data_IF_005055931418
#
_entry.id   IF_005055931418
#
_cell.length_a   1.000
_cell.length_b   1.000
_cell.length_c   1.000
_cell.angle_alpha   90.00
_cell.angle_beta   90.00
_cell.angle_gamma   90.00
#
_symmetry.space_group_name_H-M   'P 1'
#
loop_
_entity.id
_entity.type
_entity.pdbx_description
1 polymer ?
#
# COMPACT_ATOMS: atom_id res chain seq x y z
N UNK A 1 -1.07 -58.34 53.17
CA UNK A 1 -1.98 -57.68 52.26
C UNK A 1 -0.79 -56.73 51.29
N UNK A 2 -0.90 -57.39 50.19
CA UNK A 2 -0.26 -56.67 48.93
C UNK A 2 -1.21 -56.56 47.62
N UNK A 3 -2.11 -55.64 47.37
CA UNK A 3 -3.16 -55.71 45.61
C UNK A 3 -2.11 -55.42 45.03
N UNK A 4 -2.19 -56.84 44.02
CA UNK A 4 -1.57 -56.73 42.66
C UNK A 4 -2.19 -55.83 42.12
N UNK A 5 -1.13 -55.08 41.32
CA UNK A 5 -2.00 -53.87 40.16
C UNK A 5 -1.86 -54.16 39.02
N UNK A 6 -3.15 -54.28 38.51
CA UNK A 6 -3.49 -55.06 37.09
C UNK A 6 -2.70 -53.97 35.86
N UNK A 7 -1.93 -54.44 35.08
CA UNK A 7 -1.63 -53.77 33.69
C UNK A 7 -2.47 -53.51 32.89
N UNK A 8 -3.49 -53.47 33.41
CA UNK A 8 -4.64 -52.89 31.93
C UNK A 8 -4.73 -51.44 31.68
N UNK A 9 -4.24 -50.46 32.61
CA UNK A 9 -3.99 -48.95 32.50
C UNK A 9 -3.18 -48.17 31.44
N UNK A 10 -2.58 -48.99 30.90
CA UNK A 10 -1.75 -47.86 30.35
C UNK A 10 -1.64 -47.95 28.78
N UNK A 11 -3.09 -48.89 28.25
CA UNK A 11 -3.02 -48.31 26.37
C UNK A 11 -4.14 -47.66 26.34
N UNK A 12 -4.92 -46.44 27.33
CA UNK A 12 -5.75 -45.49 26.77
C UNK A 12 -4.71 -44.62 26.60
N UNK A 13 -3.78 -44.38 28.08
CA UNK A 13 -3.45 -42.81 27.73
C UNK A 13 -2.45 -42.74 26.75
N UNK A 14 -1.88 -43.98 26.28
CA UNK A 14 -1.05 -43.71 24.67
C UNK A 14 -2.01 -43.57 23.51
N UNK A 15 -3.26 -44.10 23.64
CA UNK A 15 -4.17 -43.27 22.34
C UNK A 15 -4.18 -41.50 22.75
N UNK A 16 -4.51 -41.36 23.53
CA UNK A 16 -5.04 -40.17 24.11
C UNK A 16 -3.67 -39.26 23.60
N UNK A 17 -2.42 -39.63 23.99
CA UNK A 17 -1.09 -39.09 23.74
C UNK A 17 -1.18 -38.93 22.04
N UNK A 18 -1.56 -40.00 21.22
CA UNK A 18 -0.97 -39.72 19.96
C UNK A 18 -2.60 -39.26 19.33
N UNK A 19 -3.72 -39.04 19.85
CA UNK A 19 -4.46 -38.18 19.32
C UNK A 19 -4.20 -36.67 19.30
N UNK A 20 -3.71 -36.36 20.52
CA UNK A 20 -3.14 -35.01 20.86
C UNK A 20 -2.02 -34.52 19.88
N UNK A 21 -0.74 -35.26 19.48
CA UNK A 21 -0.03 -35.30 18.78
C UNK A 21 -0.71 -35.13 17.60
N UNK A 22 -1.23 -35.95 16.85
CA UNK A 22 -1.73 -35.39 16.03
C UNK A 22 -2.93 -34.29 15.52
N UNK A 23 -3.79 -34.03 16.98
CA UNK A 23 -4.22 -32.41 16.77
C UNK A 23 -3.50 -31.34 16.87
N UNK A 24 -2.12 -31.59 17.10
CA UNK A 24 -1.02 -30.76 17.32
C UNK A 24 -0.36 -30.05 15.77
N UNK A 25 -0.24 -31.39 15.36
CA UNK A 25 0.19 -31.57 13.35
C UNK A 25 -0.97 -30.83 12.63
N UNK A 26 -1.94 -30.49 12.87
CA UNK A 26 -3.11 -30.30 12.17
C UNK A 26 -3.15 -28.85 12.41
N UNK A 27 -3.05 -28.90 13.58
CA UNK A 27 -2.99 -27.03 13.76
C UNK A 27 -2.03 -26.35 13.61
N UNK A 28 -0.58 -26.85 13.41
CA UNK A 28 0.31 -25.79 12.88
C UNK A 28 0.42 -25.75 11.19
N UNK A 29 -0.26 -26.64 10.89
CA UNK A 29 -0.59 -26.85 9.29
C UNK A 29 -1.54 -25.75 8.54
N UNK A 30 -2.66 -25.49 9.53
CA UNK A 30 -3.77 -23.87 9.17
C UNK A 30 -2.88 -22.83 9.35
N UNK A 31 -2.10 -22.49 10.37
CA UNK A 31 -1.07 -21.63 10.21
C UNK A 31 -0.04 -20.97 9.19
N UNK A 32 0.19 -21.84 8.63
CA UNK A 32 0.77 -21.37 7.18
C UNK A 32 0.23 -21.06 6.31
N UNK A 33 -1.56 -21.15 5.89
CA UNK A 33 -2.25 -20.72 4.88
C UNK A 33 -2.30 -19.38 4.73
N UNK A 34 -1.80 -18.44 5.55
CA UNK A 34 -2.01 -16.54 5.10
C UNK A 34 -0.59 -16.30 4.56
N UNK A 35 -0.92 -16.31 3.15
CA UNK A 35 0.47 -15.35 2.23
C UNK A 35 0.86 -13.93 2.94
N UNK A 36 2.10 -13.88 2.03
CA UNK A 36 2.75 -12.41 2.87
C UNK A 36 1.77 -11.62 3.34
N UNK A 37 1.83 -10.81 4.37
CA UNK A 37 0.78 -10.01 5.00
C UNK A 37 1.69 -8.85 4.49
N UNK A 38 1.27 -7.53 3.82
CA UNK A 38 1.80 -6.20 3.24
C UNK A 38 1.09 -5.33 3.64
N UNK A 39 1.58 -4.12 4.74
CA UNK A 39 1.01 -3.23 5.26
C UNK A 39 1.35 -2.08 4.49
N UNK A 40 0.25 -1.19 3.63
CA UNK A 40 0.50 0.30 3.00
C UNK A 40 0.12 1.12 3.68
N UNK A 41 0.88 2.26 4.23
CA UNK A 41 0.63 3.34 4.38
C UNK A 41 0.70 4.41 3.26
N UNK A 42 -0.20 5.06 2.93
CA UNK A 42 -0.65 5.89 1.67
C UNK A 42 -0.56 7.72 2.08
N UNK A 43 0.55 7.96 2.69
CA UNK A 43 0.43 9.38 3.15
C UNK A 43 0.37 10.20 2.81
N UNK A 44 -0.09 11.70 2.58
CA UNK A 44 0.03 13.04 1.99
C UNK A 44 1.58 13.29 1.12
N UNK A 45 2.33 13.26 1.90
CA UNK A 45 3.85 13.85 1.19
C UNK A 45 4.64 12.21 1.03
N UNK A 46 4.64 11.22 2.13
CA UNK A 46 5.23 10.03 2.37
C UNK A 46 4.32 9.01 2.32
N UNK A 47 5.01 8.10 2.38
CA UNK A 47 4.24 6.82 2.11
C UNK A 47 5.34 5.76 2.93
N UNK A 48 4.96 4.64 3.37
CA UNK A 48 5.68 3.51 3.97
C UNK A 48 4.83 1.90 3.62
N UNK A 49 5.93 1.11 3.50
CA UNK A 49 5.46 -0.43 3.26
C UNK A 49 6.16 -0.99 3.91
N UNK A 50 5.56 -2.08 4.76
CA UNK A 50 5.83 -3.00 6.21
C UNK A 50 5.05 -4.55 5.86
N UNK A 51 6.56 -5.34 5.98
CA UNK A 51 5.65 -6.73 5.52
C UNK A 51 6.05 -7.71 7.23
N UNK A 52 4.69 -8.12 7.44
CA UNK A 52 4.86 -8.78 8.69
C UNK A 52 5.34 -10.52 8.03
N UNK A 53 6.90 -10.56 8.92
CA UNK A 53 7.44 -11.28 9.25
C UNK A 53 7.58 -12.25 10.66
N UNK A 54 7.88 -13.45 10.99
CA UNK A 54 8.52 -14.05 12.11
C UNK A 54 8.08 -13.09 13.21
N UNK A 55 6.54 -12.89 13.14
CA UNK A 55 6.27 -12.36 14.08
C UNK A 55 6.00 -11.12 14.91
N UNK A 56 6.16 -10.77 13.72
CA UNK A 56 6.71 -8.99 13.79
C UNK A 56 6.35 -8.11 12.27
N UNK A 57 5.88 -6.28 12.60
CA UNK A 57 6.43 -6.22 11.24
C UNK A 57 7.65 -5.58 10.95
N UNK A 58 8.23 -5.60 9.81
CA UNK A 58 9.03 -5.15 8.90
C UNK A 58 9.30 -4.23 8.07
N UNK A 59 9.77 -2.89 8.33
CA UNK A 59 9.79 -2.04 7.21
C UNK A 59 10.58 -1.67 5.81
N UNK A 60 10.32 -1.96 4.63
CA UNK A 60 10.76 -1.98 3.64
C UNK A 60 11.94 -0.70 3.15
N UNK A 61 12.69 -1.23 3.08
CA UNK A 61 13.75 0.10 2.33
C UNK A 61 13.88 0.32 0.85
N UNK A 62 13.27 1.29 0.37
CA UNK A 62 13.31 1.84 -0.82
C UNK A 62 14.82 1.45 -2.01
N UNK A 63 14.56 1.27 -2.94
CA UNK A 63 15.86 0.74 -3.75
C UNK A 63 17.32 2.06 -3.34
N UNK A 64 17.06 3.49 -2.62
CA UNK A 64 17.70 4.29 -2.08
C UNK A 64 18.22 3.51 -0.95
N UNK A 65 17.77 2.75 0.32
CA UNK A 65 17.64 2.53 1.47
C UNK A 65 16.80 3.08 2.26
N UNK A 66 15.81 4.25 2.05
CA UNK A 66 15.11 4.97 2.34
C UNK A 66 13.87 4.02 2.96
N UNK A 67 13.68 3.89 4.21
CA UNK A 67 12.06 3.59 4.60
C UNK A 67 10.33 3.98 4.73
N UNK A 68 10.66 5.49 4.12
CA UNK A 68 9.34 6.21 3.48
C UNK A 68 9.73 6.85 2.18
N UNK A 69 8.93 6.93 1.46
CA UNK A 69 9.50 6.94 0.33
C UNK A 69 8.24 8.03 -0.14
N UNK A 70 8.24 9.26 -0.79
CA UNK A 70 7.71 10.05 -1.31
C UNK A 70 7.01 10.30 -2.20
N UNK A 71 5.15 10.46 -1.74
CA UNK A 71 4.23 10.55 -2.27
C UNK A 71 4.34 11.26 -3.27
N UNK A 72 5.43 11.23 -4.52
CA UNK A 72 5.41 12.17 -5.86
C UNK A 72 5.52 11.07 -6.69
N UNK A 73 4.68 12.03 -8.00
CA UNK A 73 5.06 10.83 -9.03
C UNK A 73 5.33 12.77 -10.25
N UNK A 74 6.05 12.51 -10.89
CA UNK A 74 6.80 13.23 -12.09
C UNK A 74 6.95 12.39 -13.62
N UNK A 75 5.75 13.18 -14.91
CA UNK A 75 6.04 12.41 -15.78
C UNK A 75 6.96 13.18 -16.79
N UNK A 76 7.89 12.99 -17.17
CA UNK A 76 8.87 13.19 -18.19
C UNK A 76 8.47 12.43 -19.84
N UNK A 77 9.00 13.08 -20.91
CA UNK A 77 9.10 12.78 -21.90
C UNK A 77 9.09 11.28 -22.56
N UNK A 78 10.37 10.83 -21.40
CA UNK A 78 10.95 9.06 -21.88
C UNK A 78 10.13 8.70 -20.81
N UNK A 79 9.54 8.83 -19.51
CA UNK A 79 9.08 7.55 -18.21
C UNK A 79 8.35 8.52 -17.52
N UNK A 80 8.32 7.84 -16.73
CA UNK A 80 7.83 7.97 -15.55
C UNK A 80 8.67 8.00 -13.90
N UNK A 81 8.96 8.97 -13.48
CA UNK A 81 9.69 9.07 -12.36
C UNK A 81 8.58 8.95 -10.45
N UNK A 82 8.99 8.04 -10.09
CA UNK A 82 8.40 8.07 -8.36
C UNK A 82 9.06 8.43 -7.60
N UNK A 83 8.78 8.71 -6.34
CA UNK A 83 9.24 8.90 -5.35
C UNK A 83 10.53 10.22 -5.43
N UNK A 84 11.65 9.63 -4.33
CA UNK A 84 12.56 10.95 -4.51
C UNK A 84 13.15 11.18 -6.05
N UNK A 85 13.30 10.82 -7.16
CA UNK A 85 13.70 10.75 -8.44
C UNK A 85 12.45 12.17 -8.73
N UNK A 86 11.22 11.93 -8.30
CA UNK A 86 10.38 12.84 -8.94
C UNK A 86 10.16 14.22 -8.33
N UNK A 87 10.64 13.83 -6.84
CA UNK A 87 10.56 15.13 -6.02
C UNK A 87 11.75 15.93 -6.17
N UNK A 88 13.16 15.21 -6.84
CA UNK A 88 13.84 16.14 -6.72
C UNK A 88 14.28 17.05 -7.87
N UNK A 89 13.35 16.73 -9.01
CA UNK A 89 13.09 17.56 -10.16
C UNK A 89 11.82 18.22 -10.55
N UNK A 90 11.45 18.42 -9.24
CA UNK A 90 10.31 18.95 -8.92
C UNK A 90 10.68 20.42 -8.77
N UNK A 91 11.74 21.40 -8.98
CA UNK A 91 11.54 22.66 -9.11
C UNK A 91 11.95 22.58 -10.75
N UNK A 92 12.17 21.81 -11.35
CA UNK A 92 12.68 21.80 -12.93
C UNK A 92 11.19 21.59 -13.69
N UNK A 93 10.70 20.92 -13.43
CA UNK A 93 9.34 20.42 -13.91
C UNK A 93 8.08 20.26 -13.13
N UNK A 94 7.70 21.63 -12.71
CA UNK A 94 6.85 22.05 -11.42
C UNK A 94 5.57 21.46 -12.35
N UNK A 95 5.33 21.90 -13.23
CA UNK A 95 3.49 21.44 -13.70
C UNK A 95 3.03 19.87 -14.35
N UNK A 96 4.58 19.07 -14.59
CA UNK A 96 4.07 17.76 -14.80
C UNK A 96 4.43 17.07 -13.13
N UNK A 97 4.96 17.70 -12.34
CA UNK A 97 5.10 16.95 -10.48
C UNK A 97 3.99 16.54 -9.68
N UNK A 98 3.27 15.78 -9.81
CA UNK A 98 2.34 15.02 -8.85
C UNK A 98 2.67 15.14 -7.12
N UNK A 99 1.90 15.70 -6.96
CA UNK A 99 2.28 15.84 -4.80
C UNK A 99 1.03 16.05 -4.85
N UNK A 100 0.82 15.86 -2.74
CA UNK A 100 -0.64 16.00 -2.59
C UNK A 100 -1.92 15.20 -2.64
N UNK A 101 -2.02 14.66 -3.88
CA UNK A 101 -3.40 14.01 -4.27
C UNK A 101 -3.58 13.34 -3.33
N UNK A 102 -3.42 12.97 -2.34
CA UNK A 102 -4.53 12.25 -1.09
C UNK A 102 -5.51 13.29 -0.58
N UNK A 103 -5.26 14.71 -0.85
CA UNK A 103 -5.82 15.83 -0.45
C UNK A 103 -7.14 16.10 -1.29
N UNK A 104 -7.09 15.06 -2.27
CA UNK A 104 -8.51 15.43 -3.83
C UNK A 104 -9.00 14.42 -3.42
N UNK A 105 -8.76 13.05 -2.63
CA UNK A 105 -9.40 11.65 -3.03
C UNK A 105 -10.95 12.25 -1.83
N UNK A 106 -11.79 11.45 -2.72
CA UNK A 106 -12.95 11.72 -2.36
C UNK A 106 -13.84 12.75 -2.37
N UNK A 107 -13.42 14.13 -2.93
CA UNK A 107 -13.54 15.51 -2.62
C UNK A 107 -14.33 15.39 -4.38
N UNK A 108 -15.31 16.73 -4.07
CA UNK A 108 -16.26 17.33 -5.17
C UNK A 108 -15.35 18.62 -6.36
N UNK A 109 -15.36 18.64 -7.36
CA UNK A 109 -14.36 19.73 -7.64
C UNK A 109 -14.30 21.24 -6.74
N UNK A 110 -15.68 21.27 -6.47
CA UNK A 110 -16.40 22.67 -6.10
C UNK A 110 -16.08 22.98 -4.55
N UNK A 111 -15.65 21.73 -3.80
CA UNK A 111 -15.15 21.65 -2.74
C UNK A 111 -14.01 22.69 -2.19
N UNK A 112 -14.57 23.58 -0.80
CA UNK A 112 -13.71 24.93 -0.78
C UNK A 112 -11.86 24.60 -0.72
N UNK A 113 -11.55 23.11 0.13
CA UNK A 113 -9.99 23.11 -0.09
C UNK A 113 -9.63 22.81 -1.02
N UNK A 114 -10.67 22.14 -2.33
CA UNK A 114 -10.14 21.92 -3.63
C UNK A 114 -9.88 23.22 -4.22
N UNK A 115 -10.73 23.90 -3.82
CA UNK A 115 -10.63 25.37 -4.53
C UNK A 115 -9.09 26.24 -4.41
N UNK A 116 -9.08 25.92 -2.88
CA UNK A 116 -7.79 26.59 -2.10
C UNK A 116 -6.89 25.65 -2.61
N UNK A 117 -6.25 24.62 -2.51
CA UNK A 117 -4.96 23.71 -2.90
C UNK A 117 -4.80 23.92 -4.46
N UNK A 118 -6.04 23.98 -5.51
CA UNK A 118 -5.23 24.45 -6.70
C UNK A 118 -4.74 25.85 -6.34
N UNK A 119 -4.72 26.38 -5.73
CA UNK A 119 -3.58 27.62 -6.07
C UNK A 119 -2.32 27.64 -5.43
N UNK A 120 -2.26 26.75 -4.82
CA UNK A 120 -0.92 26.16 -3.99
C UNK A 120 -0.21 25.46 -4.80
N UNK A 121 -0.89 24.66 -5.82
CA UNK A 121 -0.22 23.74 -7.07
C UNK A 121 0.39 24.10 -7.97
N UNK A 122 1.23 23.57 -8.47
CA UNK A 122 1.86 24.36 -10.11
C UNK A 122 1.37 23.33 -11.06
N UNK A 123 0.91 22.05 -10.70
CA UNK A 123 0.05 21.29 -12.02
C UNK A 123 -1.87 21.87 -11.91
N UNK A 124 -2.18 21.68 -13.16
CA UNK A 124 -3.44 22.04 -13.16
C UNK A 124 -4.63 21.02 -12.97
N UNK A 125 -5.25 21.22 -11.82
CA UNK A 125 -6.61 20.43 -11.42
C UNK A 125 -7.51 20.80 -12.14
N UNK A 126 -8.69 19.71 -12.77
CA UNK A 126 -9.32 20.03 -13.42
C UNK A 126 -10.89 19.49 -13.56
N UNK A 127 -11.99 19.74 -13.77
CA UNK A 127 -13.32 19.32 -13.30
C UNK A 127 -13.57 18.67 -14.23
N UNK A 128 -13.92 17.09 -14.19
CA UNK A 128 -14.99 15.89 -14.95
C UNK A 128 -15.79 15.73 -14.10
N UNK A 129 -17.28 15.96 -14.54
CA UNK A 129 -18.02 15.07 -14.12
C UNK A 129 -18.30 15.07 -12.13
N UNK A 130 -17.75 16.47 -11.84
CA UNK A 130 -18.09 16.91 -10.71
C UNK A 130 -17.05 16.71 -9.73
N UNK A 131 -15.54 15.96 -10.35
CA UNK A 131 -14.57 15.19 -9.58
C UNK A 131 -13.25 16.08 -9.86
N UNK A 132 -12.13 16.45 -8.91
CA UNK A 132 -10.87 16.67 -9.47
C UNK A 132 -10.42 15.92 -10.69
N UNK A 133 -9.84 16.07 -11.22
CA UNK A 133 -8.41 15.27 -12.00
C UNK A 133 -7.50 16.27 -11.91
N UNK A 134 -6.03 15.59 -12.04
CA UNK A 134 -4.92 16.07 -12.65
C UNK A 134 -4.73 16.29 -13.76
N UNK A 135 -4.66 17.19 -14.15
CA UNK A 135 -4.23 16.96 -15.58
C UNK A 135 -2.54 17.65 -16.07
N UNK A 136 -2.04 16.56 -16.80
CA UNK A 136 -0.61 16.54 -17.04
C UNK A 136 -0.35 16.17 -18.46
N UNK A 137 0.82 17.17 -18.97
CA UNK A 137 0.90 16.79 -20.41
C UNK A 137 2.21 15.92 -20.35
N UNK A 138 2.00 14.73 -21.26
CA UNK A 138 3.06 13.47 -21.20
C UNK A 138 3.12 13.37 -23.28
N UNK A 139 4.54 13.27 -23.22
CA UNK A 139 4.97 13.33 -24.48
C UNK A 139 4.60 13.47 -25.89
N UNK A 140 4.71 15.43 -25.23
CA UNK A 140 4.17 16.47 -25.76
C UNK A 140 3.03 16.57 -26.58
N UNK A 141 2.08 15.34 -26.67
CA UNK A 141 0.88 14.79 -27.34
C UNK A 141 -0.24 14.34 -26.57
N UNK A 142 -0.11 13.44 -25.36
CA UNK A 142 -0.99 12.95 -24.71
C UNK A 142 -1.48 13.69 -23.46
N UNK A 143 -2.63 13.77 -23.40
CA UNK A 143 -2.88 14.59 -22.21
C UNK A 143 -3.21 13.12 -21.46
N UNK A 144 -2.90 13.06 -19.77
CA UNK A 144 -3.24 12.38 -18.90
C UNK A 144 -4.01 13.07 -17.77
N UNK A 145 -4.98 12.03 -18.00
CA UNK A 145 -5.95 12.58 -16.85
C UNK A 145 -5.46 11.48 -15.49
N UNK A 146 -5.49 12.11 -14.26
CA UNK A 146 -5.04 11.58 -13.24
C UNK A 146 -6.43 11.56 -12.13
N UNK A 147 -7.19 10.36 -12.38
CA UNK A 147 -8.68 10.42 -11.26
C UNK A 147 -8.02 9.69 -9.70
N UNK A 148 -8.10 10.10 -8.83
CA UNK A 148 -7.72 9.47 -7.37
C UNK A 148 -9.11 9.10 -6.82
N UNK A 149 -9.66 7.84 -6.95
CA UNK A 149 -11.08 7.93 -6.20
C UNK A 149 -10.69 7.01 -5.25
N UNK A 150 -9.85 6.36 -4.86
CA UNK A 150 -9.42 5.74 -3.93
C UNK A 150 -7.94 5.76 -3.67
N UNK A 151 -6.82 5.53 -2.35
CA UNK A 151 -5.87 5.24 -2.32
C UNK A 151 -4.69 4.54 -3.14
N UNK A 152 -5.47 3.46 -3.67
CA UNK A 152 -5.44 2.08 -4.22
C UNK A 152 -6.02 2.33 -5.90
N UNK A 153 -6.83 3.12 -6.57
CA UNK A 153 -6.82 3.17 -7.94
C UNK A 153 -6.70 4.39 -8.20
N UNK A 154 -5.59 4.30 -8.68
CA UNK A 154 -4.83 5.89 -9.75
C UNK A 154 -5.55 5.22 -10.89
N UNK A 155 -6.46 5.56 -11.95
CA UNK A 155 -6.83 5.36 -13.17
C UNK A 155 -6.55 6.85 -13.93
N UNK A 156 -5.36 6.21 -15.25
CA UNK A 156 -4.74 6.65 -16.50
C UNK A 156 -5.81 6.75 -16.92
N UNK A 157 -6.68 7.92 -17.83
CA UNK A 157 -7.44 8.07 -18.82
C UNK A 157 -6.83 8.94 -19.62
N UNK A 158 -6.05 8.24 -20.69
CA UNK A 158 -5.53 8.90 -22.12
C UNK A 158 -6.95 10.03 -22.65
N UNK A 159 -6.97 11.31 -22.67
CA UNK A 159 -7.81 11.82 -22.74
C UNK A 159 -7.76 11.77 -24.82
#
# INVERSE_FOLDING_TARGET
>A
MARSFSRGSLLPLAIVSLGCLFAISIAKEEATKLGTVIGIDLGTTYSCVGVYKNGHVEIIANDQGNRITPSWVAFTDSERLIGEAAKNQAAVNPERTVFDVKRLIGRKFQDKEVQRDMKLVPYKIVNKDGKPYIQVLVQEVRTMMILVTSSSDVRYNCA
#
